data_IF_979636009850
#
_entry.id   IF_979636009850
#
_cell.length_a   1.000
_cell.length_b   1.000
_cell.length_c   1.000
_cell.angle_alpha   90.00
_cell.angle_beta   90.00
_cell.angle_gamma   90.00
#
_symmetry.space_group_name_H-M   'P 1'
#
loop_
_entity.id
_entity.type
_entity.pdbx_description
1 polymer ?
#
# COMPACT_ATOMS: atom_id res chain seq x y z
N UNK A 1 -8.22 -1.69 21.85
CA UNK A 1 -7.59 -1.76 20.73
C UNK A 1 -8.32 -0.33 19.96
N UNK A 2 -7.33 0.43 19.46
CA UNK A 2 -7.63 1.65 18.52
C UNK A 2 -7.92 1.11 17.47
N UNK A 3 -8.39 1.75 16.55
CA UNK A 3 -9.13 1.27 15.27
C UNK A 3 -7.85 1.13 14.15
N UNK A 4 -6.37 2.08 14.68
CA UNK A 4 -5.03 2.40 14.19
C UNK A 4 -4.55 1.02 14.45
N UNK A 5 -4.65 0.49 15.86
CA UNK A 5 -4.09 -0.85 16.12
C UNK A 5 -4.50 -1.90 15.33
N UNK A 6 -5.68 -2.17 14.98
CA UNK A 6 -6.59 -3.32 14.67
C UNK A 6 -6.12 -3.07 12.94
N UNK A 7 -5.99 -2.12 12.15
CA UNK A 7 -5.49 -2.29 11.10
C UNK A 7 -3.97 -2.51 10.84
N UNK A 8 -3.45 -1.94 11.98
CA UNK A 8 -1.64 -2.67 11.91
C UNK A 8 -1.78 -4.10 11.77
N UNK A 9 -3.16 -4.13 12.55
CA UNK A 9 -2.50 -6.24 12.93
C UNK A 9 -3.18 -6.31 11.14
N UNK A 10 -3.74 -6.42 11.12
CA UNK A 10 -4.57 -6.60 9.42
C UNK A 10 -3.92 -7.25 9.04
N UNK A 11 -2.95 -5.97 8.40
CA UNK A 11 -1.98 -5.42 7.61
C UNK A 11 -0.65 -6.12 7.72
N UNK A 12 -0.14 -6.88 8.69
CA UNK A 12 0.81 -7.56 8.63
C UNK A 12 0.18 -9.22 9.05
N UNK A 13 -0.97 -9.78 9.49
CA UNK A 13 -1.30 -11.03 8.99
C UNK A 13 -1.66 -10.99 7.57
N UNK A 14 -2.18 -10.08 6.89
CA UNK A 14 -2.07 -9.98 4.85
C UNK A 14 -0.80 -10.42 4.34
N UNK A 15 -0.30 -9.69 4.67
CA UNK A 15 1.32 -9.80 4.33
C UNK A 15 2.09 -11.15 4.69
N UNK A 16 2.07 -11.79 6.11
CA UNK A 16 1.93 -12.87 6.18
C UNK A 16 1.25 -13.98 5.49
N UNK A 17 0.04 -13.70 4.98
CA UNK A 17 -0.94 -15.08 4.28
C UNK A 17 -0.20 -14.48 2.76
N UNK A 18 0.24 -13.53 2.11
CA UNK A 18 0.27 -13.12 1.01
C UNK A 18 1.78 -13.94 0.96
N UNK A 19 3.03 -13.80 1.82
CA UNK A 19 4.27 -14.28 1.41
C UNK A 19 3.87 -15.49 1.60
N UNK A 20 3.02 -16.32 2.39
CA UNK A 20 3.00 -17.74 2.70
C UNK A 20 2.71 -18.73 1.39
N UNK A 21 1.07 -17.89 0.68
CA UNK A 21 0.88 -18.28 -0.41
C UNK A 21 1.46 -18.24 -1.99
N UNK A 22 2.19 -17.47 -2.35
CA UNK A 22 3.08 -17.76 -2.98
C UNK A 22 4.59 -16.98 -2.92
N UNK A 23 4.88 -17.67 -1.81
CA UNK A 23 6.47 -17.29 -1.98
C UNK A 23 7.07 -15.92 -1.54
N UNK A 24 8.21 -16.52 -1.27
CA UNK A 24 9.15 -14.66 -1.05
C UNK A 24 9.00 -14.05 -1.76
N UNK A 25 9.34 -14.23 -3.63
CA UNK A 25 10.08 -13.74 -4.40
C UNK A 25 8.36 -13.20 -5.08
N UNK A 26 7.50 -13.63 -5.36
CA UNK A 26 6.26 -13.34 -5.75
C UNK A 26 5.57 -12.60 -4.66
N UNK A 27 5.46 -12.99 -3.51
CA UNK A 27 4.49 -12.00 -2.57
C UNK A 27 5.70 -10.40 -2.75
N UNK A 28 6.60 -10.61 -2.87
CA UNK A 28 7.64 -9.11 -3.33
C UNK A 28 6.79 -8.38 -3.89
N UNK A 29 7.01 -8.95 -5.39
CA UNK A 29 6.67 -8.16 -6.61
C UNK A 29 5.31 -8.14 -6.31
N UNK A 30 3.94 -8.46 -5.86
CA UNK A 30 3.02 -8.10 -5.84
C UNK A 30 2.69 -6.97 -4.52
N UNK A 31 3.22 -7.33 -3.23
CA UNK A 31 3.66 -5.97 -2.64
C UNK A 31 3.88 -4.76 -2.65
N UNK A 32 4.68 -4.93 -3.59
CA UNK A 32 5.47 -4.05 -4.55
C UNK A 32 5.02 -3.50 -6.07
N UNK A 33 4.97 -3.92 -6.61
CA UNK A 33 4.35 -4.02 -7.94
C UNK A 33 2.99 -3.60 -7.97
N UNK A 34 2.38 -4.21 -7.19
CA UNK A 34 0.46 -3.99 -7.12
C UNK A 34 0.53 -2.57 -7.31
N UNK A 35 0.89 -1.73 -5.77
CA UNK A 35 0.14 -0.23 -5.69
C UNK A 35 1.53 0.55 -6.86
N UNK A 36 2.44 0.09 -7.47
CA UNK A 36 3.43 0.34 -8.82
C UNK A 36 2.59 0.77 -9.49
N UNK A 37 2.10 -0.26 -10.20
CA UNK A 37 1.53 -0.59 -11.53
C UNK A 37 -0.38 -0.61 -11.13
N UNK A 38 -0.95 0.09 -9.95
CA UNK A 38 -1.80 0.62 -9.71
C UNK A 38 -1.59 2.36 -9.67
N UNK A 39 -0.53 2.67 -9.29
CA UNK A 39 -0.18 4.37 -9.68
C UNK A 39 0.14 4.49 -10.88
N UNK A 40 0.82 3.90 -11.58
CA UNK A 40 1.37 3.92 -13.20
C UNK A 40 -0.07 4.11 -13.58
N UNK A 41 -1.36 3.03 -13.56
CA UNK A 41 -2.53 3.15 -14.33
C UNK A 41 -3.74 4.14 -14.02
N UNK A 42 -3.07 5.09 -12.86
CA UNK A 42 -3.92 6.15 -12.76
C UNK A 42 -3.33 7.35 -13.74
N UNK A 43 -5.00 8.27 -13.88
CA UNK A 43 -4.96 9.55 -14.61
C UNK A 43 -3.69 10.83 -14.21
N UNK A 44 -3.36 11.38 -15.45
CA UNK A 44 -2.58 12.55 -14.88
C UNK A 44 -3.55 13.27 -13.34
N UNK A 45 -4.50 13.22 -13.81
CA UNK A 45 -5.56 14.29 -12.95
C UNK A 45 -5.68 13.35 -11.29
N UNK A 46 -5.62 12.56 -11.58
CA UNK A 46 -5.50 11.35 -9.94
C UNK A 46 -3.99 11.68 -9.40
N UNK A 47 -3.12 11.19 -10.44
CA UNK A 47 -2.00 11.10 -10.34
C UNK A 47 -1.22 12.47 -9.42
N UNK A 48 -1.75 13.60 -9.90
CA UNK A 48 -1.71 14.71 -9.23
C UNK A 48 -2.10 15.12 -8.23
N UNK A 49 -3.39 14.89 -7.94
CA UNK A 49 -3.86 14.94 -6.02
C UNK A 49 -3.40 13.83 -5.21
N UNK A 50 -2.75 12.67 -5.58
CA UNK A 50 -2.09 11.62 -4.95
C UNK A 50 -0.67 12.78 -4.52
N UNK A 51 0.13 12.90 -5.20
CA UNK A 51 0.77 14.23 -4.77
C UNK A 51 1.04 15.41 -4.08
N UNK A 52 -0.31 15.69 -4.49
CA UNK A 52 -0.90 16.85 -3.50
C UNK A 52 -1.19 16.81 -2.18
N UNK A 53 -1.74 15.36 -2.04
CA UNK A 53 -2.26 14.89 -0.60
C UNK A 53 -0.84 14.55 0.30
N UNK A 54 0.14 14.15 -0.49
CA UNK A 54 1.63 13.50 0.17
C UNK A 54 2.32 14.87 1.27
N UNK A 55 1.60 16.21 0.45
CA UNK A 55 2.47 17.60 0.80
C UNK A 55 1.91 18.13 1.70
N UNK A 56 0.09 17.83 2.37
CA UNK A 56 -0.41 18.47 3.18
C UNK A 56 -0.61 17.60 4.73
N UNK A 57 -0.16 16.45 4.69
CA UNK A 57 0.16 15.51 6.10
C UNK A 57 1.34 15.59 6.83
N UNK A 58 2.51 16.00 6.33
CA UNK A 58 3.58 16.86 7.11
C UNK A 58 3.96 18.12 7.59
N UNK A 59 2.70 18.31 8.50
CA UNK A 59 2.95 19.49 9.31
C UNK A 59 1.91 19.78 10.22
N UNK A 60 0.60 18.83 10.36
CA UNK A 60 -0.81 19.45 10.50
C UNK A 60 -1.20 17.59 11.52
#
# INVERSE_FOLDING_TARGET
MSNSGKVAVAGVVAAIVLFWAVGFWAGLLVLIGVPAAAYLLLDSSQRRRVRGLSRKQIGR
#
